data_IF_202969317347
#
_entry.id   IF_202969317347
#
_cell.length_a   1.000
_cell.length_b   1.000
_cell.length_c   1.000
_cell.angle_alpha   90.00
_cell.angle_beta   90.00
_cell.angle_gamma   90.00
#
_symmetry.space_group_name_H-M   'P 1'
#
loop_
_entity.id
_entity.type
_entity.pdbx_description
1 polymer ?
#
# COMPACT_ATOMS: atom_id res chain seq x y z
N UNK A 1 3.90 -15.92 1.50
CA UNK A 1 4.06 -16.52 0.20
C UNK A 1 4.51 -16.60 -0.75
N UNK A 2 4.41 -14.81 -1.27
CA UNK A 2 5.50 -14.34 -2.54
C UNK A 2 6.46 -13.50 -2.44
N UNK A 3 7.51 -13.51 -1.47
CA UNK A 3 8.33 -12.33 -1.06
C UNK A 3 9.50 -12.09 -1.91
N UNK A 4 9.72 -13.02 -3.16
CA UNK A 4 10.37 -13.05 -3.99
C UNK A 4 10.06 -12.19 -5.27
N UNK A 5 8.65 -12.24 -5.48
CA UNK A 5 7.95 -11.33 -6.25
C UNK A 5 7.80 -10.05 -6.03
N UNK A 6 7.83 -9.45 -4.68
CA UNK A 6 7.65 -8.55 -3.98
C UNK A 6 8.48 -7.45 -4.76
N UNK A 7 9.49 -7.42 -5.83
CA UNK A 7 10.34 -6.96 -6.90
C UNK A 7 10.39 -7.23 -8.07
N UNK A 8 9.68 -7.66 -8.48
CA UNK A 8 9.53 -7.81 -9.56
C UNK A 8 8.58 -7.41 -10.31
N UNK A 9 8.26 -6.69 -11.25
CA UNK A 9 7.44 -5.47 -11.89
C UNK A 9 6.13 -5.72 -12.45
N UNK A 10 5.57 -6.67 -11.54
CA UNK A 10 4.49 -7.48 -11.82
C UNK A 10 3.24 -7.00 -10.92
N UNK A 11 1.84 -7.08 -11.46
CA UNK A 11 0.98 -6.90 -10.37
C UNK A 11 0.58 -8.07 -9.94
N UNK A 12 0.66 -8.09 -8.46
CA UNK A 12 0.04 -9.05 -7.52
C UNK A 12 -1.27 -9.70 -7.12
N UNK A 13 -1.71 -10.52 -7.55
CA UNK A 13 -2.87 -10.81 -6.97
C UNK A 13 -2.71 -10.97 -5.84
N UNK A 14 -4.05 -10.60 -5.43
CA UNK A 14 -5.05 -10.40 -3.88
C UNK A 14 -5.86 -11.61 -3.72
N UNK A 15 -6.62 -11.54 -2.71
CA UNK A 15 -7.89 -11.94 -2.49
C UNK A 15 -9.46 -11.18 -3.01
N UNK A 16 -10.03 -11.48 -2.96
CA UNK A 16 -11.32 -10.50 -4.31
C UNK A 16 -11.24 -10.56 -5.40
N UNK A 17 -10.17 -11.01 -5.97
CA UNK A 17 -9.78 -10.55 -7.44
C UNK A 17 -9.01 -9.24 -7.45
N UNK A 18 -8.12 -8.43 -6.68
CA UNK A 18 -8.07 -7.63 -6.35
C UNK A 18 -6.41 -7.47 -6.56
N UNK A 19 -5.55 -6.68 -7.28
CA UNK A 19 -4.49 -6.55 -7.32
C UNK A 19 -3.64 -5.63 -6.54
N UNK A 20 -2.31 -6.09 -5.90
CA UNK A 20 -1.42 -4.85 -5.69
C UNK A 20 -0.74 -4.28 -7.24
N UNK A 21 -0.49 -2.43 -7.05
CA UNK A 21 0.24 -2.36 -8.39
C UNK A 21 1.74 -2.72 -8.40
N UNK A 22 1.90 -2.59 -9.48
CA UNK A 22 3.54 -2.89 -9.96
C UNK A 22 4.45 -2.41 -9.12
N UNK A 23 5.45 -2.38 -8.88
CA UNK A 23 6.43 -1.49 -7.46
C UNK A 23 6.59 -0.24 -8.36
N UNK A 24 7.10 0.03 -9.86
CA UNK A 24 7.37 1.35 -10.27
C UNK A 24 6.32 1.85 -10.59
N UNK A 25 4.90 1.86 -10.51
CA UNK A 25 3.83 2.24 -10.37
C UNK A 25 3.68 3.09 -8.78
N UNK A 26 3.98 2.11 -7.84
CA UNK A 26 3.85 2.39 -6.77
C UNK A 26 5.00 3.94 -6.57
N UNK A 27 6.03 3.88 -6.64
CA UNK A 27 7.09 4.67 -6.76
C UNK A 27 6.92 5.67 -7.11
N UNK A 28 6.31 5.76 -8.49
CA UNK A 28 6.13 7.28 -9.45
C UNK A 28 5.15 7.54 -8.47
N UNK A 29 3.68 6.84 -8.23
CA UNK A 29 2.28 7.83 -7.25
C UNK A 29 3.29 7.86 -5.81
N UNK A 30 4.25 7.56 -5.48
CA UNK A 30 4.70 8.67 -3.73
C UNK A 30 5.53 9.60 -4.40
N UNK A 31 6.06 9.80 -5.31
CA UNK A 31 7.28 10.68 -5.83
C UNK A 31 6.35 11.67 -6.50
N UNK A 32 5.62 11.28 -7.25
CA UNK A 32 4.58 12.59 -7.53
C UNK A 32 3.38 13.07 -6.15
N UNK A 33 2.99 12.44 -5.04
CA UNK A 33 2.50 12.60 -3.97
C UNK A 33 3.37 14.44 -3.25
N UNK A 34 4.84 14.12 -3.64
CA UNK A 34 5.70 14.77 -2.93
C UNK A 34 5.64 15.43 -1.29
N UNK A 35 5.78 14.25 -0.94
CA UNK A 35 5.19 14.25 0.40
C UNK A 35 6.62 14.96 1.05
N UNK A 36 5.80 15.43 2.39
CA UNK A 36 7.23 16.64 3.54
C UNK A 36 7.37 15.73 4.57
N UNK A 37 6.30 14.80 4.86
CA UNK A 37 5.96 14.42 6.37
C UNK A 37 5.04 15.20 7.02
N UNK A 38 4.29 16.38 6.72
CA UNK A 38 3.61 17.36 7.51
C UNK A 38 1.92 16.63 7.29
N UNK A 39 1.85 16.17 5.79
CA UNK A 39 0.62 15.53 5.23
C UNK A 39 -0.51 14.53 6.29
N UNK A 40 -1.61 15.02 6.51
CA UNK A 40 -2.54 13.22 6.31
C UNK A 40 -2.98 13.32 5.30
N UNK A 41 -2.74 11.66 5.63
CA UNK A 41 -2.70 11.11 4.21
C UNK A 41 -4.57 9.91 4.39
N UNK A 42 -5.18 10.31 3.38
CA UNK A 42 -6.10 9.30 3.32
C UNK A 42 -6.04 8.71 1.84
N UNK A 43 -5.67 6.98 2.09
CA UNK A 43 -5.72 5.73 1.24
C UNK A 43 -6.81 5.43 1.23
N UNK A 44 -7.53 4.98 0.00
CA UNK A 44 -8.66 4.33 -0.24
C UNK A 44 -8.30 3.12 -1.06
N UNK A 45 -8.47 1.94 -0.23
CA UNK A 45 -8.08 0.79 -0.66
C UNK A 45 -6.78 0.20 -0.57
N UNK A 46 -6.53 -0.50 1.01
CA UNK A 46 -5.37 -0.77 1.92
C UNK A 46 -4.74 -1.54 0.79
N UNK A 47 -5.41 -2.94 0.72
CA UNK A 47 -4.85 -4.08 -0.23
C UNK A 47 -4.01 -5.04 0.07
N UNK A 48 -2.76 -4.85 0.01
CA UNK A 48 -1.26 -5.39 0.31
C UNK A 48 -0.82 -5.04 1.80
N UNK A 49 -1.58 -4.08 2.03
CA UNK A 49 -0.84 -3.05 3.31
C UNK A 49 0.63 -2.03 2.29
N UNK A 50 1.25 -2.76 1.59
CA UNK A 50 2.32 -1.78 0.59
C UNK A 50 2.60 -0.23 0.75
N UNK A 51 1.49 -0.01 0.09
CA UNK A 51 1.42 1.55 0.30
C UNK A 51 1.13 1.97 1.37
N UNK A 52 0.18 2.04 1.97
CA UNK A 52 -0.10 2.42 3.47
C UNK A 52 1.28 2.54 4.14
N UNK A 53 2.27 1.32 3.78
CA UNK A 53 3.33 1.11 4.81
C UNK A 53 4.32 1.95 3.81
N UNK A 54 4.49 2.44 3.21
CA UNK A 54 5.36 3.45 2.40
C UNK A 54 4.92 4.86 2.85
N UNK A 55 3.63 5.08 2.72
CA UNK A 55 2.79 6.43 2.95
C UNK A 55 3.25 6.73 4.32
N UNK A 56 2.95 5.73 5.45
CA UNK A 56 3.31 5.38 7.02
C UNK A 56 4.99 6.36 7.31
N UNK A 57 5.74 5.96 6.30
CA UNK A 57 6.86 6.85 6.57
C UNK A 57 7.09 7.68 5.82
N UNK A 58 6.59 8.68 5.39
CA UNK A 58 6.58 9.77 4.10
C UNK A 58 5.57 10.83 4.83
N UNK A 59 4.50 10.55 5.36
CA UNK A 59 3.71 11.87 5.78
C UNK A 59 3.16 11.66 7.60
N UNK A 60 2.68 12.51 7.81
CA UNK A 60 2.24 12.49 9.12
C UNK A 60 1.31 11.47 9.82
N UNK A 61 0.36 11.29 8.74
CA UNK A 61 -0.46 10.15 9.57
C UNK A 61 -1.55 9.75 8.28
N UNK A 62 -1.66 8.64 8.19
CA UNK A 62 -1.96 7.74 7.59
C UNK A 62 -3.50 7.30 7.55
N UNK A 63 -4.77 7.72 7.37
CA UNK A 63 -6.09 6.62 7.41
C UNK A 63 -6.04 5.67 6.13
N UNK A 64 -5.99 4.61 6.08
CA UNK A 64 -6.28 3.73 5.07
C UNK A 64 -7.55 2.52 5.20
N UNK A 65 -8.01 2.64 4.38
CA UNK A 65 -9.46 2.26 4.73
C UNK A 65 -9.52 0.43 3.42
N UNK A 66 -9.70 -0.15 3.80
CA UNK A 66 -10.40 -1.50 2.67
C UNK A 66 -11.29 -2.41 3.61
N UNK A 67 -12.34 -2.44 1.96
CA UNK A 67 -13.60 -3.04 1.82
C UNK A 67 -13.39 -4.34 2.35
N UNK A 68 -12.72 -5.02 2.00
CA UNK A 68 -12.21 -6.63 2.51
C UNK A 68 -11.65 -6.50 4.04
N UNK A 69 -12.80 -7.31 4.93
CA UNK A 69 -11.96 -6.82 6.07
C UNK A 69 -11.19 -8.34 6.35
N UNK A 70 -11.13 -9.25 6.00
CA UNK A 70 -9.70 -9.78 5.52
C UNK A 70 -8.77 -9.74 5.12
N UNK A 71 -8.58 -8.64 3.78
CA UNK A 71 -7.71 -7.87 3.68
C UNK A 71 -7.24 -7.00 4.59
N UNK A 72 -8.26 -6.33 5.25
CA UNK A 72 -7.50 -5.06 6.29
C UNK A 72 -6.82 -5.73 7.40
N UNK A 73 -6.97 -6.87 7.73
CA UNK A 73 -6.66 -7.75 9.28
C UNK A 73 -5.16 -7.92 8.68
N UNK A 74 -5.22 -8.57 7.20
CA UNK A 74 -3.68 -9.26 6.71
C UNK A 74 -2.66 -7.64 6.64
N UNK A 75 -3.28 -6.73 5.85
CA UNK A 75 -2.50 -5.71 5.64
C UNK A 75 -2.07 -4.83 7.21
N UNK A 76 -3.11 -4.99 8.38
CA UNK A 76 -2.52 -4.98 9.80
C UNK A 76 -1.66 -5.19 10.29
N UNK A 77 -1.23 -6.83 9.93
CA UNK A 77 0.43 -6.81 10.20
C UNK A 77 1.04 -7.04 9.87
N UNK A 78 1.02 -5.93 8.25
CA UNK A 78 2.55 -5.31 7.50
C UNK A 78 2.42 -3.74 7.96
N UNK A 79 1.88 -3.23 8.33
CA UNK A 79 1.53 -1.75 8.55
C UNK A 79 2.37 -1.78 10.01
N UNK A 80 3.75 -1.43 9.92
CA UNK A 80 4.29 -1.30 11.41
C UNK A 80 3.84 -1.84 12.60
#
# INVERSE_FOLDING_TARGET
RHRKLAFADLSIPLEHGEFMMKPVVEGRLLQALALNGDEDVLEIGTGSGFMAACLSRLARQVVSLEIHGDLAERARGRIG
#
